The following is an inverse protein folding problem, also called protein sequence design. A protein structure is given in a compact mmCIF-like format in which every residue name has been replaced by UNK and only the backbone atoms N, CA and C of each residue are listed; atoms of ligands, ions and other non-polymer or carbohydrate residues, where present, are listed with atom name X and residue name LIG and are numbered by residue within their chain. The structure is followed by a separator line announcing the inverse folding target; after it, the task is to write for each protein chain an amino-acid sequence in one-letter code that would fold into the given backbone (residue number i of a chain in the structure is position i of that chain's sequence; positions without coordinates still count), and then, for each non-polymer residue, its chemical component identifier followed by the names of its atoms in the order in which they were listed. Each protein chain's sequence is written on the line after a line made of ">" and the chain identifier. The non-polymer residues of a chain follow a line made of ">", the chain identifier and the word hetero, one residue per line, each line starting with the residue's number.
data_IF_148315983847
#
_entry.id   IF_148315983847
#
_cell.length_a   1.000
_cell.length_b   1.000
_cell.length_c   1.000
_cell.angle_alpha   90.00
_cell.angle_beta   90.00
_cell.angle_gamma   90.00
#
_symmetry.space_group_name_H-M   'P 1'
#
loop_
_entity.id
_entity.type
_entity.pdbx_description
1 polymer ?
#
# COMPACT_ATOMS: atom_id res chain seq x y z
N UNK A 1 57.78 -89.74 -36.60
CA UNK A 1 56.87 -88.88 -36.99
C UNK A 1 55.23 -89.41 -35.81
N UNK A 2 55.65 -88.62 -34.70
CA UNK A 2 54.44 -88.68 -34.09
C UNK A 2 54.57 -87.22 -33.61
N UNK A 3 53.26 -85.97 -33.27
CA UNK A 3 53.33 -84.83 -32.95
C UNK A 3 52.63 -84.82 -31.31
N UNK A 4 52.93 -84.29 -30.40
CA UNK A 4 52.55 -83.96 -29.27
C UNK A 4 51.91 -82.21 -29.54
N UNK A 5 50.84 -82.39 -29.69
CA UNK A 5 49.82 -81.11 -30.00
C UNK A 5 49.53 -80.54 -28.43
N UNK A 6 49.90 -79.21 -28.60
CA UNK A 6 49.12 -78.66 -26.75
C UNK A 6 47.74 -77.68 -26.69
N UNK A 7 47.39 -78.25 -26.26
CA UNK A 7 45.83 -77.74 -26.03
C UNK A 7 46.01 -76.50 -24.87
N UNK A 8 45.90 -75.03 -25.37
CA UNK A 8 45.70 -74.05 -24.47
C UNK A 8 44.32 -73.44 -24.54
N UNK A 9 44.71 -73.58 -23.43
CA UNK A 9 43.11 -72.99 -22.35
C UNK A 9 42.61 -71.80 -22.52
N UNK A 10 42.17 -71.14 -23.56
CA UNK A 10 41.55 -69.84 -23.10
C UNK A 10 40.70 -69.26 -22.22
N UNK A 11 41.03 -68.96 -20.98
CA UNK A 11 39.68 -69.16 -20.05
C UNK A 11 38.83 -67.21 -20.52
N UNK A 12 38.20 -66.96 -21.35
CA UNK A 12 37.29 -65.72 -21.66
C UNK A 12 37.04 -65.20 -20.23
N UNK A 13 37.36 -63.98 -20.05
CA UNK A 13 36.42 -63.17 -18.95
C UNK A 13 36.05 -62.14 -19.77
N UNK A 14 34.25 -62.61 -19.43
CA UNK A 14 33.33 -61.85 -19.57
C UNK A 14 33.24 -60.49 -18.69
N UNK A 15 33.77 -59.22 -18.88
CA UNK A 15 33.28 -58.18 -18.98
C UNK A 15 32.09 -57.92 -18.70
N UNK A 16 30.96 -57.53 -17.60
CA UNK A 16 30.04 -57.57 -17.72
C UNK A 16 29.56 -55.65 -17.58
N UNK A 17 29.69 -55.20 -18.48
CA UNK A 17 29.24 -53.76 -18.92
C UNK A 17 27.91 -53.26 -17.86
N UNK A 18 27.72 -52.90 -16.76
CA UNK A 18 27.04 -52.22 -15.73
C UNK A 18 26.40 -51.10 -16.69
N UNK A 19 25.38 -51.21 -16.85
CA UNK A 19 24.87 -49.77 -17.46
C UNK A 19 24.19 -48.86 -16.08
N UNK A 20 25.01 -48.14 -15.09
CA UNK A 20 24.37 -47.59 -14.36
C UNK A 20 23.33 -46.14 -14.85
N UNK A 21 22.50 -46.41 -14.67
CA UNK A 21 21.48 -45.59 -14.85
C UNK A 21 21.47 -44.71 -14.28
N UNK A 22 22.03 -43.47 -14.43
CA UNK A 22 22.05 -42.46 -13.29
C UNK A 22 20.54 -41.51 -13.27
N UNK A 23 19.18 -42.55 -12.73
CA UNK A 23 18.16 -41.40 -12.48
C UNK A 23 18.23 -40.39 -11.86
N UNK A 24 18.13 -39.06 -12.66
CA UNK A 24 18.23 -38.30 -12.78
C UNK A 24 16.83 -37.48 -12.48
N UNK A 25 17.05 -37.61 -11.20
CA UNK A 25 15.71 -37.15 -9.93
C UNK A 25 15.62 -35.44 -10.40
N UNK A 26 14.79 -35.48 -11.51
CA UNK A 26 14.45 -33.88 -11.88
C UNK A 26 13.45 -33.65 -10.56
N UNK A 27 13.80 -32.88 -9.30
CA UNK A 27 13.00 -32.21 -8.42
C UNK A 27 12.08 -31.32 -9.29
N UNK A 28 10.73 -31.98 -9.68
CA UNK A 28 10.02 -30.74 -10.34
C UNK A 28 9.54 -30.28 -9.13
N UNK A 29 10.07 -28.46 -8.68
CA UNK A 29 9.64 -27.92 -7.98
C UNK A 29 8.39 -27.49 -8.09
N UNK A 30 7.45 -28.23 -7.55
CA UNK A 30 5.62 -27.83 -8.00
C UNK A 30 5.93 -25.99 -7.57
N UNK A 31 6.17 -25.21 -8.35
CA UNK A 31 5.51 -23.80 -8.65
C UNK A 31 4.16 -23.21 -8.02
N UNK A 32 4.06 -23.73 -6.91
CA UNK A 32 2.83 -23.07 -5.90
C UNK A 32 2.48 -21.61 -7.19
N UNK A 33 1.41 -21.96 -7.72
CA UNK A 33 0.84 -20.46 -8.28
C UNK A 33 0.73 -20.06 -7.24
N UNK A 34 1.36 -18.69 -6.54
CA UNK A 34 0.72 -17.94 -5.81
C UNK A 34 -0.51 -17.22 -7.08
N UNK A 35 -1.51 -17.39 -6.51
CA UNK A 35 -2.97 -16.98 -7.33
C UNK A 35 -2.32 -15.51 -7.35
N UNK A 36 -2.54 -14.94 -8.33
CA UNK A 36 -2.44 -13.59 -8.37
C UNK A 36 -2.86 -12.87 -7.59
N UNK A 37 -1.99 -12.51 -6.61
CA UNK A 37 -2.41 -11.76 -5.57
C UNK A 37 -3.55 -10.30 -5.17
N UNK A 38 -4.81 -10.44 -5.32
CA UNK A 38 -5.46 -9.37 -5.80
C UNK A 38 -4.83 -8.29 -4.19
N UNK A 39 -3.66 -7.19 -4.91
CA UNK A 39 -3.22 -6.24 -4.47
C UNK A 39 -4.04 -5.45 -3.48
N UNK A 40 -3.32 -5.74 -2.20
CA UNK A 40 -4.05 -5.54 -0.96
C UNK A 40 -4.80 -3.67 -1.43
N UNK A 41 -6.13 -3.97 -0.86
CA UNK A 41 -6.35 -2.31 -1.31
C UNK A 41 -5.65 -0.89 -0.47
N UNK A 42 -5.63 -1.55 0.69
CA UNK A 42 -4.30 -0.43 1.38
C UNK A 42 -3.00 -0.07 1.16
N UNK A 43 -2.24 -0.89 0.19
CA UNK A 43 -1.37 -0.34 -0.68
C UNK A 43 -1.45 1.03 -1.26
N UNK A 44 -2.41 0.71 -2.23
CA UNK A 44 -2.98 1.44 -3.16
C UNK A 44 -3.83 2.55 -3.20
N UNK A 45 -4.37 2.95 -1.75
CA UNK A 45 -5.19 3.79 -1.53
C UNK A 45 -4.33 5.11 -1.21
N UNK A 46 -4.79 6.84 -1.46
CA UNK A 46 -4.01 7.86 -1.25
C UNK A 46 -3.90 7.89 -0.49
N UNK A 47 -4.29 7.70 1.21
CA UNK A 47 -3.85 8.10 2.33
C UNK A 47 -4.72 6.34 3.77
N UNK A 48 -4.23 6.38 4.60
CA UNK A 48 -4.94 5.21 5.46
C UNK A 48 -6.84 5.75 5.50
N UNK A 49 -7.02 6.50 5.46
CA UNK A 49 -8.13 6.79 5.30
C UNK A 49 -9.09 7.14 4.70
N UNK A 50 -8.71 7.28 3.41
CA UNK A 50 -8.86 7.87 1.84
C UNK A 50 -8.64 7.33 0.66
N UNK A 51 -9.37 6.75 -0.24
CA UNK A 51 -8.95 5.76 -1.14
C UNK A 51 -8.52 6.86 -2.41
N UNK A 52 -9.29 7.65 -2.68
CA UNK A 52 -8.70 8.83 -4.28
C UNK A 52 -8.37 10.26 -3.34
N UNK A 53 -7.80 10.54 -4.80
CA UNK A 53 -7.06 12.51 -4.58
C UNK A 53 -8.05 13.01 -4.42
N UNK A 54 -7.31 14.22 -4.05
CA UNK A 54 -8.54 15.49 -3.49
C UNK A 54 -7.85 16.51 -3.89
N UNK A 55 -6.78 16.35 -5.06
CA UNK A 55 -6.82 17.80 -6.02
C UNK A 55 -6.54 17.53 -7.24
N UNK A 56 -6.60 18.55 -8.35
CA UNK A 56 -6.74 18.06 -9.90
C UNK A 56 -5.58 17.32 -10.46
N UNK A 57 -4.17 18.20 -9.92
CA UNK A 57 -2.63 17.97 -10.26
C UNK A 57 -2.19 16.78 -9.02
N UNK A 58 -3.10 16.52 -7.95
CA UNK A 58 -2.55 14.73 -7.60
C UNK A 58 -2.22 13.96 -8.10
N UNK A 59 -1.14 13.33 -8.41
CA UNK A 59 -0.93 12.09 -8.73
C UNK A 59 -1.48 10.89 -7.85
N UNK A 60 -2.31 9.46 -8.18
CA UNK A 60 -2.98 8.25 -7.05
C UNK A 60 -1.54 8.00 -6.75
N UNK A 61 -1.57 6.88 -5.88
CA UNK A 61 -0.35 6.05 -5.34
C UNK A 61 -0.51 5.22 -5.82
N UNK A 62 -1.27 4.59 -6.67
CA UNK A 62 -1.09 3.26 -7.62
C UNK A 62 0.12 3.79 -8.53
N UNK A 63 0.02 4.73 -9.41
CA UNK A 63 0.86 5.08 -10.49
C UNK A 63 2.16 5.48 -9.87
N UNK A 64 2.54 5.94 -8.69
CA UNK A 64 3.64 6.28 -7.67
C UNK A 64 4.42 5.32 -7.46
N UNK A 65 3.70 4.45 -7.12
CA UNK A 65 4.30 2.60 -6.56
C UNK A 65 4.94 1.85 -7.72
N UNK A 66 4.55 1.79 -8.63
CA UNK A 66 4.73 1.77 -9.92
C UNK A 66 6.08 1.75 -10.28
N UNK A 67 6.75 2.70 -9.71
CA UNK A 67 7.91 3.25 -10.16
C UNK A 67 8.77 2.31 -9.89
N UNK A 68 10.14 1.89 -10.83
CA UNK A 68 11.41 1.28 -10.70
C UNK A 68 12.18 1.57 -9.55
N UNK A 69 12.00 2.92 -8.59
CA UNK A 69 12.41 3.09 -7.61
C UNK A 69 11.88 2.34 -6.10
N UNK A 70 10.88 1.82 -6.36
CA UNK A 70 9.78 1.44 -5.52
C UNK A 70 10.35 -0.35 -5.12
N UNK A 71 11.06 -0.69 -6.67
CA UNK A 71 11.07 -2.03 -6.78
C UNK A 71 12.27 -2.53 -4.90
N UNK A 72 11.26 -3.82 -4.37
CA UNK A 72 12.21 -3.72 -3.11
C UNK A 72 12.09 -3.17 -2.19
N UNK A 73 11.52 -2.07 -2.18
CA UNK A 73 11.25 -0.92 -1.28
C UNK A 73 10.80 -1.84 0.09
N UNK A 74 10.39 -1.50 1.09
CA UNK A 74 9.35 -1.60 2.51
C UNK A 74 8.27 -0.40 2.07
N UNK A 75 7.46 -1.09 1.61
CA UNK A 75 5.96 0.50 1.51
C UNK A 75 5.61 0.41 3.12
N UNK A 76 5.59 -0.39 3.83
CA UNK A 76 4.67 -0.08 5.45
C UNK A 76 5.64 0.47 6.53
N UNK A 77 7.45 0.64 5.99
CA UNK A 77 8.59 1.94 6.49
C UNK A 77 8.05 3.37 5.91
N UNK A 78 7.40 3.11 4.76
CA UNK A 78 7.27 4.80 3.66
C UNK A 78 6.19 5.49 4.58
N UNK A 79 6.33 7.40 4.76
CA UNK A 79 5.92 7.85 5.57
C UNK A 79 4.25 7.80 4.36
N UNK A 80 3.24 7.44 5.47
CA UNK A 80 1.80 7.61 4.90
C UNK A 80 0.53 8.21 6.07
N UNK A 81 1.05 9.73 5.90
CA UNK A 81 0.03 10.02 6.94
C UNK A 81 -1.73 10.28 6.70
N UNK A 82 -2.64 10.19 7.65
CA UNK A 82 -4.05 10.67 7.57
C UNK A 82 -4.16 11.82 6.43
N UNK A 83 -5.14 11.60 5.38
CA UNK A 83 -5.40 12.40 4.96
C UNK A 83 -6.05 14.07 6.15
N UNK A 84 -6.01 14.80 5.79
CA UNK A 84 -6.81 16.03 6.79
C UNK A 84 -7.97 16.50 6.06
N UNK A 85 -8.55 15.88 5.18
CA UNK A 85 -10.04 16.53 4.61
C UNK A 85 -10.78 15.74 5.27
N UNK A 86 -10.54 14.56 5.61
CA UNK A 86 -11.33 13.47 6.36
C UNK A 86 -12.12 13.92 7.62
N UNK A 87 -10.36 14.30 8.34
CA UNK A 87 -10.71 14.19 9.75
C UNK A 87 -11.24 15.46 9.92
N UNK A 88 -11.03 16.85 9.37
CA UNK A 88 -12.28 17.70 9.14
C UNK A 88 -13.63 17.69 8.92
N UNK A 89 -13.84 16.90 8.24
CA UNK A 89 -15.03 16.43 8.09
C UNK A 89 -15.95 15.43 9.25
N UNK A 90 -14.82 14.72 9.98
CA UNK A 90 -15.50 14.15 11.22
C UNK A 90 -15.74 15.33 12.76
N UNK A 91 -15.15 16.29 12.11
CA UNK A 91 -15.23 17.19 13.43
C UNK A 91 -16.34 18.09 13.29
N UNK A 92 -17.24 18.07 14.34
CA UNK A 92 -18.86 18.43 14.47
C UNK A 92 -18.41 20.18 14.33
N UNK A 93 -19.71 20.57 13.48
CA UNK A 93 -20.34 21.99 13.54
C UNK A 93 -20.41 22.77 15.00
N UNK A 94 -19.51 23.72 14.61
CA UNK A 94 -19.67 24.42 16.32
C UNK A 94 -21.14 25.58 16.51
N UNK A 95 -21.96 25.36 17.27
CA UNK A 95 -23.29 26.26 17.42
C UNK A 95 -22.45 27.58 17.97
N UNK A 96 -22.83 28.61 17.48
CA UNK A 96 -22.62 29.77 18.41
C UNK A 96 -23.76 30.69 18.35
N UNK A 97 -24.00 31.57 19.17
CA UNK A 97 -25.28 32.41 19.25
C UNK A 97 -25.38 33.99 19.10
N UNK A 98 -23.77 34.22 17.80
CA UNK A 98 -24.02 35.42 17.27
C UNK A 98 -24.02 35.27 15.71
N UNK A 99 -23.92 36.12 14.82
CA UNK A 99 -24.50 36.12 13.61
C UNK A 99 -22.86 35.81 13.30
N UNK A 100 -21.79 36.69 13.89
CA UNK A 100 -20.24 36.54 13.44
C UNK A 100 -19.55 35.24 14.56
N UNK A 101 -19.04 34.67 13.86
CA UNK A 101 -17.92 33.97 14.69
C UNK A 101 -16.47 34.22 14.56
N UNK A 102 -15.94 34.11 15.63
CA UNK A 102 -14.47 34.50 15.85
C UNK A 102 -13.65 32.95 15.88
N UNK A 103 -12.86 32.94 14.92
CA UNK A 103 -11.77 31.46 14.74
C UNK A 103 -10.51 32.32 15.21
N UNK A 104 -9.83 31.81 15.86
CA UNK A 104 -8.64 31.88 16.18
C UNK A 104 -7.30 30.33 15.74
N UNK A 105 -7.94 29.75 15.44
CA UNK A 105 -7.35 28.08 15.63
C UNK A 105 -7.11 27.51 16.97
N UNK A 106 -7.34 28.13 17.99
CA UNK A 106 -6.69 27.97 19.31
C UNK A 106 -5.81 28.07 19.67
N UNK A 107 -5.47 28.17 20.92
CA UNK A 107 -3.91 28.47 21.31
C UNK A 107 -3.65 29.62 21.44
N UNK A 108 -4.40 31.08 21.19
CA UNK A 108 -4.02 31.91 20.35
C UNK A 108 -2.67 32.61 19.88
N UNK A 109 -1.83 32.60 19.98
CA UNK A 109 -0.76 32.94 19.01
C UNK A 109 -0.22 31.87 18.42
N UNK A 110 -0.81 30.43 18.87
CA UNK A 110 -0.29 29.33 18.12
C UNK A 110 -0.79 28.95 17.17
N UNK A 111 -2.41 29.70 16.71
CA UNK A 111 -3.18 29.44 15.87
C UNK A 111 -3.27 30.29 14.82
N UNK A 112 -3.63 30.58 13.95
CA UNK A 112 -4.09 31.32 12.89
C UNK A 112 -4.64 32.99 13.51
N UNK A 113 -4.51 33.47 12.12
CA UNK A 113 -4.84 35.65 12.37
C UNK A 113 -6.09 35.11 12.52
N UNK A 114 -6.52 35.71 14.06
CA UNK A 114 -8.06 35.88 13.82
C UNK A 114 -8.89 36.20 12.55
N UNK A 115 -10.20 35.41 12.70
CA UNK A 115 -11.01 35.95 11.61
C UNK A 115 -12.14 35.83 11.80
N UNK A 116 -13.37 36.54 11.28
CA UNK A 116 -14.76 36.46 11.54
C UNK A 116 -15.67 35.81 10.42
N UNK A 117 -15.73 34.75 10.32
CA UNK A 117 -17.02 33.93 9.48
C UNK A 117 -18.57 34.32 9.92
N UNK A 118 -19.00 35.05 8.75
CA UNK A 118 -20.38 35.03 8.60
C UNK A 118 -21.36 33.86 8.44
N UNK A 119 -22.09 34.32 9.18
CA UNK A 119 -23.62 33.01 9.49
C UNK A 119 -24.58 33.54 9.02
N UNK A 120 -25.11 34.79 8.24
CA UNK A 120 -25.65 35.34 8.08
C UNK A 120 -26.84 34.33 7.09
N UNK A 121 -26.43 33.71 6.55
CA UNK A 121 -26.72 32.49 5.02
C UNK A 121 -27.99 31.32 6.04
N UNK A 122 -27.38 30.93 7.25
CA UNK A 122 -28.18 29.98 7.88
C UNK A 122 -27.65 28.37 7.72
N UNK A 123 -26.64 28.62 6.86
CA UNK A 123 -25.78 27.58 6.48
C UNK A 123 -24.58 27.45 7.14
N UNK A 124 -23.91 26.39 7.45
CA UNK A 124 -22.66 25.99 8.13
C UNK A 124 -21.55 26.54 7.38
N UNK A 125 -20.72 27.67 7.66
CA UNK A 125 -19.73 28.53 7.34
C UNK A 125 -18.54 27.99 7.73
N UNK A 126 -17.41 27.88 7.10
CA UNK A 126 -16.08 27.11 7.54
C UNK A 126 -15.63 28.14 7.80
N UNK A 127 -14.00 28.22 8.24
CA UNK A 127 -12.78 29.15 8.55
C UNK A 127 -11.86 28.70 7.50
N UNK A 128 -11.41 29.46 6.67
CA UNK A 128 -10.56 29.72 5.87
C UNK A 128 -9.25 29.01 5.99
N UNK A 129 -9.00 29.14 7.34
CA UNK A 129 -7.49 28.40 8.09
C UNK A 129 -7.50 26.87 8.52
N UNK A 130 -8.30 27.15 9.59
CA UNK A 130 -8.62 25.45 10.25
C UNK A 130 -9.57 24.54 9.66
N UNK A 131 -10.48 25.19 8.72
CA UNK A 131 -11.97 24.40 7.95
C UNK A 131 -12.48 24.04 9.02
N UNK A 132 -12.89 24.30 10.37
CA UNK A 132 -13.38 24.39 11.40
C UNK A 132 -15.02 24.96 10.79
N UNK A 133 -16.07 24.16 11.19
CA UNK A 133 -17.67 24.58 10.87
C UNK A 133 -18.29 25.45 11.63
N UNK A 134 -19.03 26.34 11.63
CA UNK A 134 -19.74 27.03 12.71
C UNK A 134 -21.01 27.48 12.25
N UNK A 135 -22.24 27.17 12.82
CA UNK A 135 -23.31 27.85 12.54
C UNK A 135 -24.03 28.55 13.68
N UNK A 136 -24.89 29.66 13.43
CA UNK A 136 -25.56 30.81 14.26
C UNK A 136 -26.97 29.52 14.80
N UNK A 137 -27.03 29.54 16.34
CA UNK A 137 -28.05 28.51 16.49
C UNK A 137 -29.40 29.28 17.27
N UNK A 138 -30.15 28.40 16.12
CA UNK A 138 -32.17 28.93 15.69
C UNK A 138 -32.64 29.61 17.02
N UNK A 139 -33.22 30.54 16.89
CA UNK A 139 -33.82 31.51 17.89
C UNK A 139 -35.00 30.43 18.25
N UNK A 140 -35.32 30.16 19.08
CA UNK A 140 -36.51 29.63 19.05
C UNK A 140 -36.89 31.10 20.22
N UNK A 141 -37.99 31.87 19.57
CA UNK A 141 -39.12 32.53 20.45
C UNK A 141 -40.07 32.10 20.78
#
# INVERSE_FOLDING_TARGET
>A
MLSASAIIATRRIAASSGIRSAATIARRYKSTAVAASTEPKEVTEQAPNREVTWSENQRPRADIIDDPRFIQVDLDGQPRPMAAIQLITEEPIREVESRLACCDGGGGALGHPRVWVNLDDGKPADCSYCGLRFQMKPHHH
#
